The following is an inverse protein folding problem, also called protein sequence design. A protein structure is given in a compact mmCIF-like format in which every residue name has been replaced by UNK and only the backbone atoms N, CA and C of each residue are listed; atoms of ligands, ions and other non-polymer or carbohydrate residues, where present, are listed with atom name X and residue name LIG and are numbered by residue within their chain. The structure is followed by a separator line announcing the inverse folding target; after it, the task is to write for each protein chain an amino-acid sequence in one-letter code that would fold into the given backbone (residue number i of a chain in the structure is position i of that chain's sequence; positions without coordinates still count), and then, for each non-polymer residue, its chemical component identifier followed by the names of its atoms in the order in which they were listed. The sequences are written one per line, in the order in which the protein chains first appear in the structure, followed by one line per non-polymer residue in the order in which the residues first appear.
data_IF_864052788658
#
_entry.id   IF_864052788658
#
_cell.length_a   1.000
_cell.length_b   1.000
_cell.length_c   1.000
_cell.angle_alpha   90.00
_cell.angle_beta   90.00
_cell.angle_gamma   90.00
#
_symmetry.space_group_name_H-M   'P 1'
#
loop_
_entity.id
_entity.type
_entity.pdbx_description
1 polymer ?
#
# COMPACT_ATOMS: atom_id res chain seq x y z
N UNK A 1 43.88 61.91 8.88
CA UNK A 1 42.67 61.10 8.19
C UNK A 1 42.23 59.58 7.52
N UNK A 2 42.49 58.73 8.83
CA UNK A 2 42.00 57.57 9.00
C UNK A 2 40.87 57.39 9.06
N UNK A 3 40.26 56.64 7.70
CA UNK A 3 38.67 56.17 8.00
C UNK A 3 38.72 54.95 8.12
N UNK A 4 38.10 54.67 9.29
CA UNK A 4 37.63 53.39 10.19
C UNK A 4 36.66 52.81 9.08
N UNK A 5 36.49 51.79 8.46
CA UNK A 5 35.70 51.19 8.04
C UNK A 5 35.09 50.24 9.24
N UNK A 6 33.63 50.40 9.11
CA UNK A 6 33.15 49.69 9.92
C UNK A 6 32.58 48.71 8.69
N UNK A 7 32.22 46.81 9.54
CA UNK A 7 31.60 45.69 8.26
C UNK A 7 30.75 45.58 9.31
N UNK A 8 28.93 45.56 9.00
CA UNK A 8 28.39 45.39 9.70
C UNK A 8 27.85 43.43 9.16
N UNK A 9 28.30 42.80 9.99
CA UNK A 9 28.09 41.59 9.66
C UNK A 9 26.33 40.91 10.34
N UNK A 10 25.33 40.98 8.66
CA UNK A 10 24.28 40.67 8.81
C UNK A 10 24.20 39.28 9.26
N UNK A 11 23.64 38.86 10.12
CA UNK A 11 23.59 37.40 10.49
C UNK A 11 22.02 37.01 9.90
N UNK A 12 21.90 36.80 8.72
CA UNK A 12 20.77 35.46 8.52
C UNK A 12 20.20 34.33 8.86
N UNK A 13 19.22 34.21 9.94
CA UNK A 13 18.57 33.59 10.69
C UNK A 13 17.92 32.66 9.13
N UNK A 14 18.55 32.05 8.59
CA UNK A 14 17.35 30.83 7.90
C UNK A 14 16.50 30.13 8.88
N UNK A 15 15.56 30.62 8.95
CA UNK A 15 14.29 29.64 9.30
C UNK A 15 14.53 28.56 8.11
N UNK A 16 14.71 27.31 8.51
CA UNK A 16 14.16 25.78 7.86
C UNK A 16 12.84 25.85 8.14
N UNK A 17 12.15 25.46 6.79
CA UNK A 17 11.09 25.41 6.74
C UNK A 17 10.54 23.89 7.40
N UNK A 18 9.90 23.77 8.35
CA UNK A 18 9.71 22.58 9.00
C UNK A 18 8.44 21.90 8.40
N UNK A 19 9.15 21.26 7.20
CA UNK A 19 8.19 20.10 6.13
C UNK A 19 7.29 19.22 7.03
N UNK A 20 5.86 19.82 7.42
CA UNK A 20 5.32 18.57 8.07
C UNK A 20 5.48 17.49 7.55
N UNK A 21 5.61 16.41 7.78
CA UNK A 21 5.55 14.52 7.70
C UNK A 21 4.31 14.69 8.00
N UNK A 22 3.35 14.70 7.46
CA UNK A 22 2.10 14.16 7.15
C UNK A 22 2.40 13.03 7.70
N UNK A 23 1.99 12.38 9.31
CA UNK A 23 1.97 11.24 9.62
C UNK A 23 1.53 10.22 9.05
N UNK A 24 2.08 9.19 8.07
CA UNK A 24 2.08 7.56 7.50
C UNK A 24 2.07 7.04 8.76
N UNK A 25 0.83 6.21 8.91
CA UNK A 25 0.80 5.52 10.19
C UNK A 25 1.73 4.07 10.09
N UNK A 26 2.97 4.19 10.96
CA UNK A 26 3.68 3.59 10.65
C UNK A 26 3.61 2.45 12.02
N UNK A 27 3.74 1.23 10.99
CA UNK A 27 3.70 -0.17 11.23
C UNK A 27 4.58 -0.19 11.68
N UNK A 28 4.83 -1.53 12.90
CA UNK A 28 6.14 -1.54 13.69
C UNK A 28 7.14 -2.88 12.86
N UNK A 29 8.85 -3.09 13.01
CA UNK A 29 9.40 -3.45 12.25
C UNK A 29 9.15 -5.17 12.93
N UNK A 30 9.74 -6.13 12.50
CA UNK A 30 9.59 -7.39 13.19
C UNK A 30 10.10 -7.81 14.55
N UNK A 31 11.32 -7.34 14.76
CA UNK A 31 11.96 -6.94 15.80
C UNK A 31 11.13 -6.48 17.10
N UNK A 32 10.12 -5.75 16.79
CA UNK A 32 9.30 -5.54 18.04
C UNK A 32 8.48 -6.68 18.15
N UNK A 33 8.59 -7.73 17.80
CA UNK A 33 7.64 -9.22 18.50
C UNK A 33 8.30 -9.92 18.64
N UNK A 34 9.67 -9.51 18.83
CA UNK A 34 10.48 -11.00 19.13
C UNK A 34 10.70 -11.46 20.49
N UNK A 35 9.92 -10.41 21.46
CA UNK A 35 9.66 -10.99 23.13
C UNK A 35 8.33 -12.00 23.30
N UNK A 36 7.90 -12.43 21.93
CA UNK A 36 6.60 -13.24 22.25
C UNK A 36 7.24 -14.31 21.78
N UNK A 37 6.72 -15.44 22.79
CA UNK A 37 7.80 -16.78 22.79
C UNK A 37 7.01 -18.21 22.36
N UNK A 38 5.90 -17.69 22.27
CA UNK A 38 4.99 -18.79 21.31
C UNK A 38 4.94 -18.12 19.88
N UNK A 39 5.56 -19.03 19.05
CA UNK A 39 5.73 -18.96 17.59
C UNK A 39 4.66 -18.71 16.80
N UNK A 40 2.89 -18.94 17.41
CA UNK A 40 1.76 -19.02 17.02
C UNK A 40 1.47 -17.63 17.48
N UNK A 41 1.26 -17.64 18.77
CA UNK A 41 1.38 -16.12 18.98
C UNK A 41 1.88 -15.19 18.39
N UNK A 42 3.19 -14.85 18.37
CA UNK A 42 4.26 -14.10 17.70
C UNK A 42 3.79 -13.81 16.14
N UNK A 43 3.54 -15.01 15.64
CA UNK A 43 2.50 -15.44 13.67
C UNK A 43 1.50 -14.52 14.16
N UNK A 44 0.75 -14.23 14.74
CA UNK A 44 -0.66 -14.07 14.88
C UNK A 44 -0.45 -12.67 15.09
N UNK A 45 0.35 -12.09 15.88
CA UNK A 45 0.98 -10.81 16.04
C UNK A 45 1.45 -10.30 14.78
N UNK A 46 2.53 -10.52 14.33
CA UNK A 46 3.09 -10.04 13.59
C UNK A 46 2.10 -10.05 12.18
N UNK A 47 0.90 -11.00 11.89
CA UNK A 47 -0.44 -10.66 10.70
C UNK A 47 -1.36 -9.85 11.27
N UNK A 48 -1.22 -9.49 12.52
CA UNK A 48 -1.99 -8.14 13.00
C UNK A 48 -1.25 -6.87 12.16
N UNK A 49 0.03 -6.85 12.51
CA UNK A 49 0.74 -5.41 12.47
C UNK A 49 0.75 -5.47 10.72
N UNK A 50 1.08 -7.04 9.79
CA UNK A 50 0.77 -6.61 8.38
C UNK A 50 -0.83 -6.32 7.99
N UNK A 51 -2.15 -6.67 8.52
CA UNK A 51 -3.53 -6.02 8.74
C UNK A 51 -3.55 -4.66 8.77
N UNK A 52 -2.78 -3.58 8.97
CA UNK A 52 -2.51 -2.68 8.92
C UNK A 52 -2.52 -2.23 7.90
N UNK A 53 -1.93 -2.46 6.70
CA UNK A 53 -1.43 -2.27 5.50
C UNK A 53 -2.29 -2.65 4.52
N UNK A 54 -2.83 -4.28 4.91
CA UNK A 54 -3.91 -4.98 4.21
C UNK A 54 -5.50 -4.58 3.92
N UNK A 55 -5.57 -4.14 4.97
CA UNK A 55 -7.15 -3.39 5.05
C UNK A 55 -7.05 -1.74 5.16
N UNK A 56 -5.57 -1.21 4.47
CA UNK A 56 -5.84 0.02 4.39
C UNK A 56 -6.13 0.70 3.04
N UNK A 57 -7.19 1.66 2.50
CA UNK A 57 -7.58 1.86 1.73
C UNK A 57 -6.82 2.22 0.04
N UNK A 58 -5.70 1.78 0.40
CA UNK A 58 -4.37 1.44 -0.67
C UNK A 58 -4.52 -0.05 -0.83
N UNK A 59 -4.79 -1.10 0.12
CA UNK A 59 -4.96 -2.29 -0.66
C UNK A 59 -6.70 -2.41 -0.69
N UNK A 60 -7.57 -1.88 -0.01
CA UNK A 60 -8.99 -2.48 -0.41
C UNK A 60 -9.59 -1.75 -1.55
N UNK A 61 -8.96 -0.79 -2.30
CA UNK A 61 -9.17 -0.04 -3.58
C UNK A 61 -8.97 -1.07 -4.53
N UNK A 62 -7.84 -2.13 -4.39
CA UNK A 62 -7.47 -2.69 -5.43
C UNK A 62 -7.87 -4.53 -4.94
N UNK A 63 -8.31 -4.73 -3.80
CA UNK A 63 -9.73 -6.12 -3.55
C UNK A 63 -10.70 -5.91 -3.50
N UNK A 64 -11.22 -5.42 -3.85
CA UNK A 64 -13.00 -5.40 -3.66
C UNK A 64 -13.60 -6.80 -3.91
N UNK A 65 -14.75 -6.93 -3.18
CA UNK A 65 -15.39 -8.34 -3.26
C UNK A 65 -15.89 -8.48 -4.67
N UNK A 66 -16.57 -7.83 -4.98
CA UNK A 66 -18.11 -7.28 -5.69
C UNK A 66 -17.54 -5.88 -6.98
N UNK A 67 -17.93 -6.08 -8.41
CA UNK A 67 -18.02 -5.36 -9.07
C UNK A 67 -16.76 -4.91 -9.85
N UNK A 68 -16.19 -3.21 -9.41
CA UNK A 68 -14.76 -2.71 -9.45
C UNK A 68 -14.22 -1.86 -8.56
N UNK A 69 -12.85 -1.36 -9.02
CA UNK A 69 -12.09 -0.76 -8.65
C UNK A 69 -12.89 0.54 -7.37
N UNK A 70 -12.76 0.70 -6.03
CA UNK A 70 -13.25 1.83 -5.56
C UNK A 70 -11.90 2.89 -5.69
N UNK A 71 -11.88 4.01 -5.40
CA UNK A 71 -11.08 4.46 -5.15
C UNK A 71 -10.97 5.86 -3.68
N UNK A 72 -9.62 6.55 -3.49
CA UNK A 72 -9.68 7.64 -2.35
C UNK A 72 -9.39 6.81 -1.37
N UNK A 73 -9.79 7.33 -0.53
CA UNK A 73 -9.60 6.78 1.13
C UNK A 73 -11.08 6.65 1.63
N UNK A 74 -12.19 6.91 1.42
CA UNK A 74 -13.36 7.06 1.47
C UNK A 74 -14.13 5.88 0.48
N UNK A 75 -13.18 5.13 -0.08
CA UNK A 75 -13.62 3.71 -1.25
C UNK A 75 -14.79 4.20 -2.10
N UNK A 76 -14.77 5.29 -2.71
CA UNK A 76 -16.07 5.83 -3.15
C UNK A 76 -15.97 4.46 -4.82
N UNK A 77 -16.69 4.69 -5.47
CA UNK A 77 -16.29 3.74 -6.69
C UNK A 77 -15.76 4.25 -7.78
N UNK A 78 -14.75 3.60 -8.40
CA UNK A 78 -14.14 4.44 -9.12
C UNK A 78 -14.72 5.70 -10.68
N UNK A 79 -14.32 6.58 -10.32
CA UNK A 79 -14.91 7.21 -11.43
C UNK A 79 -13.81 7.99 -12.85
N UNK A 80 -14.43 7.85 -14.13
CA UNK A 80 -15.21 7.31 -14.38
C UNK A 80 -15.56 5.94 -13.88
N UNK A 81 -17.02 5.11 -13.93
CA UNK A 81 -17.33 4.25 -14.23
C UNK A 81 -16.91 3.11 -14.70
N UNK A 82 -15.89 2.12 -13.62
CA UNK A 82 -15.55 0.67 -14.77
C UNK A 82 -16.08 -0.17 -13.75
N UNK A 83 -15.82 -1.60 -14.47
CA UNK A 83 -15.72 -2.36 -13.60
C UNK A 83 -14.45 -3.66 -14.07
N UNK A 84 -14.36 -4.44 -13.15
CA UNK A 84 -13.54 -5.33 -12.99
C UNK A 84 -12.60 -6.39 -14.73
N UNK A 85 -13.76 -6.12 -15.11
CA UNK A 85 -13.73 -7.46 -16.28
C UNK A 85 -13.62 -8.61 -16.37
N UNK A 86 -13.22 -10.00 -16.96
CA UNK A 86 -13.03 -11.34 -17.12
C UNK A 86 -11.38 -11.54 -16.80
N UNK A 87 -10.71 -10.79 -17.76
CA UNK A 87 -9.01 -10.40 -17.39
C UNK A 87 -8.60 -9.15 -15.90
N UNK A 88 -9.81 -9.11 -14.87
CA UNK A 88 -9.45 -8.12 -14.13
C UNK A 88 -8.33 -6.72 -15.08
N UNK A 89 -8.58 -6.66 -16.03
CA UNK A 89 -8.08 -5.48 -16.44
C UNK A 89 -9.01 -4.62 -17.44
N UNK A 90 -10.31 -3.84 -16.71
CA UNK A 90 -11.54 -3.47 -17.68
C UNK A 90 -12.06 -4.35 -18.71
N UNK A 91 -13.20 -3.92 -18.85
CA UNK A 91 -14.44 -4.30 -19.80
C UNK A 91 -13.72 -4.84 -21.28
N UNK A 92 -14.39 -5.60 -22.44
CA UNK A 92 -14.00 -5.11 -23.57
C UNK A 92 -14.14 -4.24 -24.20
N UNK A 93 -13.11 -3.41 -25.20
CA UNK A 93 -13.01 -2.25 -25.78
C UNK A 93 -12.77 -1.04 -24.95
N UNK A 94 -12.97 -1.10 -23.36
CA UNK A 94 -12.39 -0.39 -22.24
C UNK A 94 -11.73 -0.93 -21.52
N UNK A 95 -10.20 -1.09 -21.22
CA UNK A 95 -9.05 -1.38 -20.53
C UNK A 95 -8.72 -0.54 -20.02
N UNK A 96 -8.28 -1.35 -18.26
CA UNK A 96 -7.93 0.32 -17.63
C UNK A 96 -6.33 0.68 -18.20
N UNK A 97 -5.38 0.33 -19.46
CA UNK A 97 -4.59 1.50 -19.96
C UNK A 97 -4.79 2.43 -20.71
N UNK A 98 -6.00 2.15 -20.76
CA UNK A 98 -6.61 3.06 -22.23
C UNK A 98 -6.90 4.46 -20.70
N UNK A 99 -6.87 4.75 -19.75
CA UNK A 99 -6.33 5.59 -18.74
C UNK A 99 -5.35 5.61 -17.87
N UNK A 100 -5.12 4.31 -17.75
CA UNK A 100 -4.13 4.06 -16.73
C UNK A 100 -2.87 4.21 -17.51
N UNK A 101 -1.40 5.10 -17.26
CA UNK A 101 0.09 4.84 -18.25
C UNK A 101 0.67 4.09 -17.18
N UNK A 102 1.91 4.16 -17.58
CA UNK A 102 3.22 3.78 -16.86
C UNK A 102 3.42 4.23 -15.47
N UNK A 103 2.72 5.51 -15.41
CA UNK A 103 3.15 6.62 -14.00
C UNK A 103 2.45 7.00 -13.79
N UNK A 104 1.97 7.42 -12.30
CA UNK A 104 1.12 8.75 -11.61
C UNK A 104 1.20 9.99 -13.03
N UNK A 105 0.04 10.52 -12.62
CA UNK A 105 -0.28 11.98 -13.82
C UNK A 105 -0.82 12.76 -12.99
N UNK A 106 -0.67 13.90 -12.38
CA UNK A 106 -1.38 14.95 -11.99
C UNK A 106 -2.28 15.22 -12.98
N UNK A 107 -3.30 15.56 -12.05
CA UNK A 107 -5.30 16.44 -12.78
C UNK A 107 -4.55 17.43 -13.46
N UNK A 108 -5.10 18.63 -14.76
CA UNK A 108 -4.55 19.87 -14.94
C UNK A 108 -5.72 20.11 -14.47
N UNK A 109 -6.88 19.90 -14.07
CA UNK A 109 -8.46 20.37 -13.67
C UNK A 109 -8.84 20.22 -12.79
N UNK A 110 -8.34 19.61 -11.76
CA UNK A 110 -9.17 19.30 -10.32
C UNK A 110 -7.82 19.06 -9.37
N UNK A 111 -7.84 18.58 -8.17
CA UNK A 111 -7.15 17.87 -7.43
C UNK A 111 -6.97 16.30 -7.49
N UNK A 112 -5.60 15.98 -7.60
CA UNK A 112 -5.50 14.42 -7.45
C UNK A 112 -4.68 13.66 -8.59
N UNK A 113 -4.47 12.91 -9.03
CA UNK A 113 -3.90 12.10 -10.20
C UNK A 113 -4.46 10.94 -10.66
N UNK A 114 -4.38 10.57 -11.83
CA UNK A 114 -4.76 9.10 -12.26
C UNK A 114 -3.48 8.51 -11.94
N UNK A 115 -3.49 7.16 -10.97
CA UNK A 115 -2.94 6.11 -11.07
C UNK A 115 -1.81 5.55 -12.03
N UNK A 116 -0.74 5.15 -11.68
CA UNK A 116 0.07 4.50 -12.98
C UNK A 116 1.25 3.13 -12.77
N UNK A 117 0.72 2.25 -13.40
CA UNK A 117 2.26 1.19 -13.48
C UNK A 117 2.18 0.38 -14.79
N UNK A 118 2.90 -0.23 -14.93
CA UNK A 118 2.83 -1.51 -15.98
C UNK A 118 3.23 -2.32 -15.31
N UNK A 119 2.33 -3.61 -14.81
CA UNK A 119 0.89 -3.05 -15.31
C UNK A 119 0.13 -3.14 -14.57
N UNK A 120 -1.13 -2.11 -15.06
CA UNK A 120 -2.61 -1.67 -13.81
C UNK A 120 -3.30 -2.70 -14.18
N UNK A 121 -3.71 -3.67 -13.30
CA UNK A 121 -5.10 -4.32 -12.97
C UNK A 121 -5.18 -4.25 -11.46
N UNK A 122 -6.43 -4.93 -11.52
CA UNK A 122 -7.20 -5.36 -10.12
C UNK A 122 -6.69 -6.65 -9.78
N UNK A 123 -6.45 -7.04 -8.46
CA UNK A 123 -6.54 -8.00 -8.00
C UNK A 123 -7.66 -9.03 -8.00
N UNK A 124 -7.17 -10.35 -8.90
CA UNK A 124 -8.78 -11.22 -9.02
C UNK A 124 -9.42 -11.28 -7.91
N UNK A 125 -11.00 -11.55 -8.39
CA UNK A 125 -12.04 -11.46 -7.32
C UNK A 125 -12.08 -12.72 -6.29
N UNK A 126 -11.41 -13.70 -6.27
CA UNK A 126 -11.34 -14.76 -5.51
C UNK A 126 -10.09 -13.81 -4.54
N UNK A 127 -9.59 -12.95 -4.78
CA UNK A 127 -8.20 -12.04 -3.82
C UNK A 127 -9.39 -10.87 -3.21
N UNK A 128 -10.58 -10.92 -3.73
CA UNK A 128 -11.22 -9.94 -2.95
C UNK A 128 -11.78 -9.99 -1.69
N UNK A 129 -11.26 -8.95 -0.57
CA UNK A 129 -11.24 -9.64 0.79
C UNK A 129 -12.23 -7.88 1.76
N UNK A 130 -12.53 -6.78 0.84
CA UNK A 130 -13.30 -5.69 1.48
C UNK A 130 -14.49 -6.51 2.34
N UNK A 131 -14.54 -6.02 3.68
CA UNK A 131 -15.32 -6.77 4.83
C UNK A 131 -15.23 -7.91 5.32
N UNK A 132 -14.02 -8.16 5.49
CA UNK A 132 -13.12 -9.76 6.02
C UNK A 132 -12.86 -8.76 7.35
N UNK A 133 -12.63 -10.31 8.33
CA UNK A 133 -11.70 -9.91 9.67
C UNK A 133 -10.62 -10.45 9.01
N UNK A 134 -9.47 -10.17 10.27
CA UNK A 134 -8.13 -9.98 9.88
C UNK A 134 -7.92 -11.73 9.73
N UNK A 135 -8.87 -12.52 10.55
CA UNK A 135 -8.42 -13.57 10.87
C UNK A 135 -8.80 -14.58 9.38
N UNK A 136 -9.84 -13.95 8.69
CA UNK A 136 -10.53 -14.60 7.40
C UNK A 136 -9.44 -14.04 6.22
N UNK A 137 -8.97 -12.88 6.03
CA UNK A 137 -8.28 -12.27 5.64
C UNK A 137 -6.63 -13.63 5.48
N UNK A 138 -6.43 -13.37 6.62
CA UNK A 138 -5.23 -14.44 6.68
C UNK A 138 -5.48 -15.75 6.09
N UNK A 139 -6.76 -16.62 6.32
CA UNK A 139 -7.13 -18.06 6.38
C UNK A 139 -7.02 -17.76 4.47
N UNK A 140 -7.29 -16.83 3.98
CA UNK A 140 -7.72 -16.73 2.31
C UNK A 140 -6.07 -16.52 1.58
N UNK A 141 -5.26 -15.84 2.01
CA UNK A 141 -4.17 -15.34 1.24
C UNK A 141 -3.21 -16.27 1.69
N UNK A 142 -3.50 -17.41 2.23
CA UNK A 142 -2.62 -18.79 2.47
C UNK A 142 -3.28 -19.64 1.41
N UNK A 143 -4.54 -19.43 1.15
CA UNK A 143 -5.47 -20.26 0.79
C UNK A 143 -4.87 -20.24 -1.27
N UNK A 144 -4.23 -21.17 -1.69
CA UNK A 144 -3.83 -20.97 -3.01
C UNK A 144 -5.74 -21.33 -3.90
N UNK A 145 -6.41 -21.64 -3.49
CA UNK A 145 -7.92 -21.33 -4.41
C UNK A 145 -8.36 -20.13 -4.11
N UNK A 146 -7.27 -19.40 -3.36
CA UNK A 146 -8.28 -17.95 -2.94
C UNK A 146 -7.58 -17.00 -3.67
N UNK A 147 -6.07 -17.86 -3.49
CA UNK A 147 -4.54 -15.85 -3.43
C UNK A 147 -4.35 -16.24 -4.89
N UNK A 148 -4.64 -17.17 -5.80
CA UNK A 148 -4.50 -17.28 -7.30
C UNK A 148 -3.16 -17.98 -7.42
N UNK A 149 -3.29 -19.30 -6.16
CA UNK A 149 -2.13 -20.44 -6.58
C UNK A 149 -0.85 -20.03 -6.35
N UNK A 150 -0.65 -18.78 -5.52
CA UNK A 150 0.61 -18.47 -4.90
C UNK A 150 1.07 -19.50 -3.36
N UNK A 151 2.15 -20.23 -3.51
CA UNK A 151 2.63 -20.68 -2.08
C UNK A 151 2.74 -19.07 -1.20
N UNK A 152 3.32 -19.50 -0.22
CA UNK A 152 3.93 -18.38 0.83
C UNK A 152 5.11 -17.93 0.54
N UNK A 153 6.11 -18.56 -0.08
CA UNK A 153 7.27 -17.64 -0.99
C UNK A 153 6.53 -16.81 -2.11
N UNK A 154 5.76 -17.19 -2.91
CA UNK A 154 5.57 -16.44 -3.96
C UNK A 154 4.32 -15.21 -3.42
N UNK A 155 4.06 -15.51 -2.04
CA UNK A 155 3.21 -14.65 -1.37
C UNK A 155 4.17 -13.22 -0.83
N UNK A 156 5.21 -14.17 -0.41
CA UNK A 156 6.07 -13.02 0.04
C UNK A 156 7.13 -11.88 -1.01
N UNK A 157 7.33 -13.02 -2.40
CA UNK A 157 7.51 -12.13 -3.41
C UNK A 157 6.47 -10.80 -3.89
N UNK A 158 5.68 -11.30 -4.20
CA UNK A 158 4.62 -10.47 -3.86
C UNK A 158 4.41 -9.44 -2.86
N UNK A 159 4.00 -9.31 -2.22
CA UNK A 159 3.98 -8.67 -1.01
C UNK A 159 5.53 -7.10 -1.13
N UNK A 160 6.75 -7.86 -0.86
CA UNK A 160 8.01 -7.62 -0.58
C UNK A 160 8.54 -6.81 -2.17
N UNK A 161 8.19 -7.59 -2.97
CA UNK A 161 8.75 -6.90 -4.34
C UNK A 161 8.13 -6.58 -5.65
N UNK A 162 6.81 -7.21 -5.72
CA UNK A 162 6.23 -7.10 -6.81
C UNK A 162 5.57 -5.14 -6.89
N UNK A 163 5.81 -4.48 -8.04
CA UNK A 163 6.26 -3.24 -8.30
C UNK A 163 4.39 -2.47 -8.79
N UNK A 164 3.34 -3.15 -8.81
CA UNK A 164 2.15 -2.72 -8.38
C UNK A 164 1.47 -2.85 -7.17
N UNK A 165 1.97 -4.07 -6.43
CA UNK A 165 1.44 -3.59 -4.86
C UNK A 165 2.41 -2.45 -4.51
N UNK A 166 3.55 -2.27 -4.75
CA UNK A 166 4.41 -0.94 -4.49
C UNK A 166 4.56 0.25 -4.57
N UNK A 167 3.26 0.46 -5.74
CA UNK A 167 2.59 1.45 -5.77
C UNK A 167 1.38 2.30 -4.85
N UNK A 168 1.35 1.28 -3.63
CA UNK A 168 0.21 1.61 -2.45
C UNK A 168 0.66 2.47 -1.55
N UNK A 169 2.29 2.69 -1.46
CA UNK A 169 3.44 3.63 -0.81
C UNK A 169 3.92 4.86 -2.29
N UNK A 170 3.35 4.67 -3.02
CA UNK A 170 3.72 6.24 -4.06
C UNK A 170 2.44 6.68 -5.12
N UNK A 171 1.77 6.53 -4.23
CA UNK A 171 -0.13 6.64 -4.87
C UNK A 171 -0.07 7.87 -6.02
N UNK A 172 0.80 8.74 -5.91
CA UNK A 172 0.59 9.96 -6.64
C UNK A 172 -0.05 11.18 -5.68
N UNK A 173 -0.32 12.13 -6.25
CA UNK A 173 -0.82 12.98 -5.94
C UNK A 173 -2.27 13.02 -5.55
N UNK A 174 -2.44 13.46 -4.31
CA UNK A 174 -4.39 13.83 -3.36
C UNK A 174 -4.51 12.18 -2.60
N UNK A 175 -3.13 11.43 -3.07
CA UNK A 175 -3.82 9.86 -2.18
C UNK A 175 -2.97 9.73 -0.64
N UNK A 176 -2.96 9.38 0.03
CA UNK A 176 -2.45 8.83 1.20
C UNK A 176 -1.72 8.06 1.11
N UNK A 177 -0.37 7.56 1.31
CA UNK A 177 0.30 6.15 1.27
C UNK A 177 -0.30 4.98 1.63
N UNK A 178 0.09 3.81 1.53
CA UNK A 178 0.02 2.77 2.71
C UNK A 178 0.51 2.95 3.92
N UNK A 179 0.06 2.58 4.93
CA UNK A 179 1.01 2.64 6.01
C UNK A 179 2.21 2.15 6.40
N UNK A 180 3.54 2.74 6.47
CA UNK A 180 5.06 2.56 6.65
C UNK A 180 5.70 1.95 5.34
N UNK A 181 6.49 1.15 4.76
CA UNK A 181 7.09 1.09 3.60
C UNK A 181 6.83 -0.55 2.94
N UNK A 182 7.16 -0.34 1.74
CA UNK A 182 7.12 -2.00 0.96
C UNK A 182 7.93 -2.82 1.79
N UNK A 183 9.28 -2.50 1.59
CA UNK A 183 10.55 -2.97 2.74
C UNK A 183 10.03 -4.04 4.20
N UNK A 184 9.62 -3.03 4.74
CA UNK A 184 8.95 -2.92 6.17
C UNK A 184 7.70 -4.09 6.00
N UNK A 185 6.61 -4.29 5.08
CA UNK A 185 5.60 -5.56 4.98
C UNK A 185 6.15 -5.89 4.21
N UNK A 186 7.35 -6.46 3.47
CA UNK A 186 8.18 -7.86 3.13
C UNK A 186 8.69 -8.10 4.60
N UNK A 187 9.55 -7.24 5.21
CA UNK A 187 9.58 -7.87 6.57
C UNK A 187 9.28 -8.93 7.57
N UNK A 188 7.70 -8.06 7.87
CA UNK A 188 6.64 -8.78 8.22
C UNK A 188 6.18 -9.81 7.90
N UNK A 189 6.17 -9.94 6.38
CA UNK A 189 5.92 -11.31 5.53
C UNK A 189 6.97 -12.36 5.93
N UNK A 190 8.13 -11.96 5.49
CA UNK A 190 8.57 -13.04 5.81
C UNK A 190 8.75 -13.82 7.29
N UNK A 191 9.17 -12.88 8.65
CA UNK A 191 8.79 -13.30 9.75
C UNK A 191 7.80 -13.57 9.97
N UNK A 192 6.54 -13.49 9.71
CA UNK A 192 5.43 -14.15 9.99
C UNK A 192 5.14 -15.74 8.65
N UNK A 193 5.75 -15.67 7.99
CA UNK A 193 6.31 -17.38 7.53
C UNK A 193 7.15 -17.45 8.37
N UNK A 194 8.15 -17.18 8.41
CA UNK A 194 9.17 -17.97 9.47
C UNK A 194 8.59 -18.81 10.79
N UNK A 195 7.84 -18.02 11.46
CA UNK A 195 6.94 -17.97 12.44
C UNK A 195 5.96 -18.94 12.18
N UNK A 196 5.67 -19.77 10.90
CA UNK A 196 4.61 -20.73 10.43
C UNK A 196 3.13 -20.43 10.34
N UNK A 197 3.38 -19.01 9.63
CA UNK A 197 1.83 -18.54 8.79
C UNK A 197 0.86 -18.69 9.62
N UNK A 198 0.91 -18.12 11.30
CA UNK A 198 -0.45 -19.07 12.31
C UNK A 198 -1.61 -17.43 11.77
N UNK A 199 -2.46 -17.36 11.84
CA UNK A 199 -3.75 -16.71 11.84
C UNK A 199 -3.88 -15.94 13.20
N UNK A 200 -4.55 -14.81 13.02
CA UNK A 200 -5.09 -14.46 14.55
C UNK A 200 -6.40 -14.91 14.57
N UNK A 201 -7.03 -14.82 15.59
CA UNK A 201 -8.87 -15.67 15.59
C UNK A 201 -9.69 -14.27 15.23
#
# INVERSE_FOLDING_TARGET
MTFLKLAATVWLCGALPLWAQDSAVTISPPAAFDGIADDAERSAALFTEMGKVLTSPRCLNCHPVTGGPTQGDDMQPHNPPVVRGDADFGAPGMTCNTCHGPKNVELTTAQGSIPGHEPWSLAPVSMGWVGLSLGEICSQIKDPERNGGKTLEELYEHNAHDGLVGWGWDPGEGRTPAPGTQELFGQLTRAWIDTGAACPA
#
